data_IF_873160149268
#
_entry.id   IF_873160149268
#
_cell.length_a   1.000
_cell.length_b   1.000
_cell.length_c   1.000
_cell.angle_alpha   90.00
_cell.angle_beta   90.00
_cell.angle_gamma   90.00
#
_symmetry.space_group_name_H-M   'P 1'
#
loop_
_entity.id
_entity.type
_entity.pdbx_description
1 polymer ?
#
# COMPACT_ATOMS: atom_id res chain seq x y z
N UNK A 1 -19.52 -15.12 -14.64
CA UNK A 1 -18.03 -15.76 -14.21
C UNK A 1 -17.27 -14.31 -14.31
N UNK A 2 -16.56 -13.33 -15.22
CA UNK A 2 -16.14 -12.87 -15.54
C UNK A 2 -16.31 -11.56 -14.38
N UNK A 3 -17.47 -11.31 -14.26
CA UNK A 3 -17.85 -9.94 -13.16
C UNK A 3 -17.39 -10.73 -11.53
N UNK A 4 -17.77 -12.35 -11.34
CA UNK A 4 -17.27 -12.57 -9.83
C UNK A 4 -15.76 -12.91 -9.67
N UNK A 5 -14.91 -12.99 -11.01
CA UNK A 5 -13.47 -12.94 -10.75
C UNK A 5 -12.88 -11.88 -11.05
N UNK A 6 -13.05 -10.38 -11.12
CA UNK A 6 -12.75 -9.65 -11.40
C UNK A 6 -12.26 -8.64 -10.19
N UNK A 7 -12.67 -8.87 -9.27
CA UNK A 7 -11.81 -8.36 -8.23
C UNK A 7 -10.28 -8.54 -8.06
N UNK A 8 -10.02 -8.15 -7.64
CA UNK A 8 -8.43 -8.11 -6.41
C UNK A 8 -8.59 -7.93 -5.22
N UNK A 9 -7.45 -8.01 -4.02
CA UNK A 9 -6.90 -8.07 -3.10
C UNK A 9 -5.60 -7.40 -3.24
N UNK A 10 -5.30 -6.14 -3.13
CA UNK A 10 -4.12 -5.72 -3.03
C UNK A 10 -3.62 -5.73 -1.41
N UNK A 11 -4.72 -5.93 0.08
CA UNK A 11 -4.38 -6.20 1.03
C UNK A 11 -3.07 -7.55 1.06
N UNK A 12 -4.05 -8.73 0.45
CA UNK A 12 -2.67 -9.65 0.57
C UNK A 12 -1.44 -10.00 -0.59
N UNK A 13 -1.46 -8.86 -1.20
CA UNK A 13 -0.34 -8.31 -1.96
C UNK A 13 0.71 -8.25 -1.05
N UNK A 14 0.39 -6.62 -0.21
CA UNK A 14 0.79 -5.89 0.69
C UNK A 14 1.92 -6.74 1.58
N UNK A 15 0.74 -7.56 2.50
CA UNK A 15 1.14 -8.45 3.40
C UNK A 15 2.22 -9.54 3.09
N UNK A 16 2.08 -9.88 1.85
CA UNK A 16 3.22 -10.72 1.40
C UNK A 16 4.84 -10.13 1.35
N UNK A 17 4.50 -8.46 0.84
CA UNK A 17 5.75 -7.93 0.31
C UNK A 17 6.51 -7.52 2.05
N UNK A 18 5.46 -6.85 2.44
CA UNK A 18 5.77 -6.94 4.41
C UNK A 18 6.89 -7.76 5.03
N UNK A 19 6.01 -8.74 4.97
CA UNK A 19 6.35 -10.35 5.92
C UNK A 19 7.76 -10.75 5.17
N UNK A 20 8.47 -9.87 3.90
CA UNK A 20 9.64 -10.14 3.29
C UNK A 20 10.20 -9.20 3.58
N UNK A 21 9.88 -7.90 4.01
CA UNK A 21 10.54 -6.84 4.30
C UNK A 21 10.97 -5.82 3.02
N UNK A 22 10.12 -5.90 1.74
CA UNK A 22 9.68 -5.53 0.70
C UNK A 22 8.82 -4.20 0.95
N UNK A 23 9.44 -3.31 0.58
CA UNK A 23 8.86 -2.22 -0.01
C UNK A 23 9.00 -2.03 -1.30
N UNK A 24 7.24 -1.51 -1.89
CA UNK A 24 7.35 -0.85 -3.08
C UNK A 24 7.38 0.19 -3.20
N UNK A 25 7.53 1.08 -4.89
CA UNK A 25 7.43 2.40 -5.34
C UNK A 25 6.31 3.07 -4.89
N UNK A 26 6.18 4.22 -3.94
CA UNK A 26 4.50 5.00 -3.88
C UNK A 26 3.95 4.56 -4.51
N UNK A 27 3.60 5.26 -5.72
CA UNK A 27 3.06 5.54 -7.33
C UNK A 27 2.87 3.95 -7.21
N UNK A 28 3.10 2.61 -7.45
CA UNK A 28 2.70 0.93 -8.07
C UNK A 28 1.60 1.13 -6.47
N UNK A 29 2.06 0.84 -5.18
CA UNK A 29 1.19 0.75 -4.24
C UNK A 29 0.00 1.14 -4.34
N UNK A 30 -0.10 3.01 -4.03
CA UNK A 30 -1.34 3.42 -4.42
C UNK A 30 -1.42 3.23 -5.24
N UNK A 31 -1.26 2.53 -6.95
CA UNK A 31 -2.26 2.37 -7.92
C UNK A 31 -3.05 0.87 -7.78
N UNK A 32 -1.97 0.49 -7.17
CA UNK A 32 -2.97 -1.54 -6.34
C UNK A 32 -4.03 -1.41 -5.43
N UNK A 33 -3.50 -0.12 -4.21
CA UNK A 33 -4.57 -0.22 -3.67
C UNK A 33 -6.28 0.78 -4.28
N UNK A 34 -5.77 1.54 -4.64
CA UNK A 34 -7.11 2.60 -5.38
C UNK A 34 -7.95 1.36 -6.60
N UNK A 35 -7.40 0.46 -7.17
CA UNK A 35 -7.54 -0.52 -8.33
C UNK A 35 -8.46 -1.27 -7.37
N UNK A 36 -7.54 -2.17 -6.07
CA UNK A 36 -8.60 -3.17 -5.90
C UNK A 36 -9.78 -2.38 -5.05
N UNK A 37 -9.55 -1.36 -4.21
CA UNK A 37 -10.69 -0.37 -3.60
C UNK A 37 -12.06 -0.33 -4.97
N UNK A 38 -11.36 0.43 -5.86
CA UNK A 38 -12.60 0.17 -7.37
C UNK A 38 -12.99 -0.69 -7.23
N UNK A 39 -12.65 -1.69 -7.62
CA UNK A 39 -12.86 -3.12 -8.56
C UNK A 39 -14.08 -3.88 -7.65
N UNK A 40 -13.90 -4.00 -5.92
CA UNK A 40 -14.77 -4.66 -5.41
C UNK A 40 -16.11 -4.36 -5.76
N UNK A 41 -16.59 -2.72 -5.41
CA UNK A 41 -17.83 -2.41 -5.76
C UNK A 41 -18.23 -2.34 -6.78
N UNK A 42 -17.19 -2.64 -8.09
CA UNK A 42 -17.62 -2.62 -9.26
C UNK A 42 -18.17 -4.08 -9.92
N UNK A 43 -17.76 -5.09 -9.24
CA UNK A 43 -17.45 -6.45 -9.02
C UNK A 43 -18.72 -7.19 -8.37
N UNK A 44 -19.31 -6.53 -7.43
CA UNK A 44 -20.19 -6.57 -6.63
C UNK A 44 -21.96 -6.25 -7.75
N UNK A 45 -21.58 -5.09 -8.15
CA UNK A 45 -22.59 -4.32 -9.34
C UNK A 45 -22.90 -5.07 -10.40
N UNK A 46 -22.08 -5.61 -10.92
CA UNK A 46 -21.84 -6.30 -12.23
C UNK A 46 -22.96 -7.73 -12.02
N UNK A 47 -22.22 -8.51 -11.23
CA UNK A 47 -22.31 -9.77 -10.58
C UNK A 47 -23.83 -9.32 -10.18
N UNK A 48 -24.43 -8.70 -9.62
CA UNK A 48 -26.11 -8.55 -9.08
C UNK A 48 -26.65 -8.20 -10.05
N UNK A 49 -26.33 -7.41 -10.97
CA UNK A 49 -26.45 -7.07 -12.18
C UNK A 49 -27.20 -8.44 -13.30
N UNK A 50 -25.98 -8.95 -13.42
CA UNK A 50 -25.82 -10.24 -14.13
C UNK A 50 -26.90 -11.60 -13.44
N UNK A 51 -27.05 -11.84 -12.51
CA UNK A 51 -27.81 -11.97 -11.76
C UNK A 51 -29.39 -12.34 -11.93
N UNK A 52 -29.16 -10.70 -11.62
CA UNK A 52 -30.94 -10.32 -12.16
C UNK A 52 -31.29 -10.38 -13.57
N UNK A 53 -30.73 -10.01 -14.42
CA UNK A 53 -30.72 -10.37 -15.67
C UNK A 53 -30.82 -11.85 -16.33
N UNK A 54 -30.42 -13.25 -15.68
CA UNK A 54 -30.67 -14.05 -15.97
C UNK A 54 -31.97 -14.61 -14.99
N UNK A 55 -32.15 -13.88 -14.06
CA UNK A 55 -33.66 -14.35 -12.74
C UNK A 55 -34.54 -13.66 -13.96
N UNK A 56 -34.42 -12.88 -15.01
CA UNK A 56 -35.67 -11.78 -15.96
C UNK A 56 -35.87 -12.19 -16.94
N UNK A 57 -35.24 -12.94 -17.62
CA UNK A 57 -34.63 -13.60 -18.89
C UNK A 57 -34.41 -12.09 -20.04
N UNK A 58 -32.95 -11.55 -19.42
CA UNK A 58 -32.50 -10.11 -20.18
C UNK A 58 -33.88 -9.57 -20.34
N UNK A 59 -34.51 -8.80 -20.04
CA UNK A 59 -35.46 -7.73 -20.20
C UNK A 59 -34.85 -6.43 -19.81
N UNK A 60 -33.41 -6.67 -19.21
CA UNK A 60 -32.88 -4.92 -19.04
C UNK A 60 -32.58 -4.33 -20.32
N UNK A 61 -32.97 -3.33 -21.37
CA UNK A 61 -32.81 -2.82 -21.72
C UNK A 61 -31.32 -1.71 -21.37
N UNK A 62 -30.23 -1.84 -22.44
CA UNK A 62 -29.20 -1.03 -22.14
C UNK A 62 -29.08 -0.13 -21.25
N UNK A 63 -30.54 0.90 -21.13
CA UNK A 63 -30.01 2.44 -20.60
C UNK A 63 -30.69 2.30 -19.05
N UNK A 64 -31.47 1.31 -19.41
CA UNK A 64 -31.48 0.99 -17.32
C UNK A 64 -30.64 0.28 -16.80
N UNK A 65 -29.93 -0.47 -17.31
CA UNK A 65 -28.08 -1.30 -16.26
C UNK A 65 -27.52 0.33 -16.21
N UNK A 66 -27.35 1.31 -17.25
CA UNK A 66 -26.88 2.86 -17.06
C UNK A 66 -27.38 3.62 -16.26
N UNK A 67 -28.56 3.63 -16.03
CA UNK A 67 -29.16 4.48 -15.00
C UNK A 67 -29.01 4.09 -13.23
N UNK A 68 -29.19 2.60 -13.59
CA UNK A 68 -29.30 2.05 -12.07
C UNK A 68 -27.28 1.82 -11.49
N UNK A 69 -26.14 2.10 -12.86
CA UNK A 69 -25.09 2.28 -12.23
C UNK A 69 -24.63 3.98 -11.85
N UNK A 70 -25.38 4.48 -12.58
CA UNK A 70 -25.62 5.86 -12.09
C UNK A 70 -25.61 6.26 -10.73
N UNK A 71 -27.27 5.82 -10.97
CA UNK A 71 -27.73 5.51 -9.42
C UNK A 71 -26.99 4.72 -7.84
N UNK A 72 -26.95 4.00 -8.25
CA UNK A 72 -25.87 2.90 -7.26
C UNK A 72 -24.67 3.87 -6.94
N UNK A 73 -23.52 4.13 -7.96
CA UNK A 73 -22.50 4.53 -7.77
C UNK A 73 -22.75 6.37 -7.21
N UNK A 74 -23.64 6.74 -8.14
CA UNK A 74 -23.63 8.28 -7.53
C UNK A 74 -24.41 8.59 -5.76
N UNK A 75 -25.15 7.60 -5.65
CA UNK A 75 -26.08 7.78 -4.68
C UNK A 75 -25.07 7.23 -3.23
N UNK A 76 -24.16 6.06 -3.44
CA UNK A 76 -23.49 5.25 -3.14
C UNK A 76 -22.03 6.14 -2.55
N UNK A 77 -22.08 6.82 -3.70
CA UNK A 77 -20.53 7.63 -3.24
C UNK A 77 -20.62 9.21 -2.20
N UNK A 78 -21.92 9.57 -2.78
CA UNK A 78 -22.61 11.18 -1.68
C UNK A 78 -22.76 10.57 -0.34
N UNK A 79 -23.39 9.30 -0.21
CA UNK A 79 -23.73 8.69 1.35
C UNK A 79 -22.35 8.61 2.03
N UNK A 80 -21.28 8.04 1.26
CA UNK A 80 -20.19 7.75 1.63
C UNK A 80 -19.29 8.80 2.00
N UNK A 81 -19.36 9.98 1.78
CA UNK A 81 -18.78 11.24 1.32
C UNK A 81 -19.60 11.33 2.89
N UNK A 82 -20.86 11.83 2.96
CA UNK A 82 -21.38 12.61 3.93
C UNK A 82 -21.62 11.75 5.12
N UNK A 83 -21.39 10.36 4.83
CA UNK A 83 -21.76 9.80 6.14
C UNK A 83 -19.70 9.60 7.27
N UNK A 84 -18.69 9.34 6.24
CA UNK A 84 -17.78 9.53 6.15
C UNK A 84 -17.10 11.08 7.32
N UNK A 85 -17.29 11.88 6.21
CA UNK A 85 -17.54 13.59 7.41
C UNK A 85 -17.97 13.46 8.55
N UNK A 86 -18.99 12.76 8.08
CA UNK A 86 -20.61 12.76 9.40
C UNK A 86 -19.36 11.85 10.99
N UNK A 87 -18.89 11.00 10.38
CA UNK A 87 -18.20 9.64 11.20
C UNK A 87 -16.73 10.30 11.88
N UNK A 88 -16.11 10.92 10.84
CA UNK A 88 -14.71 11.17 11.52
C UNK A 88 -14.93 12.73 12.23
N UNK A 89 -15.93 13.48 11.69
CA UNK A 89 -16.69 15.40 12.88
C UNK A 89 -17.05 14.13 14.52
N UNK A 90 -17.65 13.14 14.16
CA UNK A 90 -18.18 12.46 15.36
C UNK A 90 -17.10 12.26 16.41
N UNK A 91 -15.37 11.20 15.69
CA UNK A 91 -14.47 10.85 16.21
C UNK A 91 -13.54 11.83 16.48
N UNK A 92 -13.43 13.04 16.08
CA UNK A 92 -12.95 14.14 16.78
C UNK A 92 -13.44 14.91 17.73
N UNK A 93 -14.56 15.08 17.89
CA UNK A 93 -14.95 16.00 18.71
C UNK A 93 -15.83 14.47 19.81
N UNK A 94 -15.45 13.72 20.13
CA UNK A 94 -15.99 12.63 21.44
C UNK A 94 -14.74 12.42 21.91
N UNK A 95 -15.32 12.87 23.27
CA UNK A 95 -13.85 11.91 24.06
C UNK A 95 -14.07 10.54 24.77
N UNK A 96 -13.68 9.85 23.69
CA UNK A 96 -14.08 8.59 24.37
C UNK A 96 -12.76 7.86 25.02
N UNK A 97 -12.69 6.53 25.74
CA UNK A 97 -11.43 5.67 25.92
C UNK A 97 -10.57 5.22 24.50
N UNK A 98 -9.60 5.21 24.58
CA UNK A 98 -8.86 4.54 23.30
C UNK A 98 -9.60 3.38 22.61
N UNK A 99 -10.03 2.77 23.55
CA UNK A 99 -10.58 1.04 22.70
C UNK A 99 -11.87 1.13 22.25
N UNK A 100 -12.73 2.48 22.45
CA UNK A 100 -14.09 2.55 21.97
C UNK A 100 -14.09 3.28 20.57
N UNK A 101 -12.60 3.74 20.17
CA UNK A 101 -12.86 4.75 18.68
C UNK A 101 -13.05 3.78 17.31
N UNK A 102 -12.20 2.29 17.35
CA UNK A 102 -12.86 1.45 16.86
C UNK A 102 -14.03 0.82 16.94
N UNK A 103 -14.74 0.62 18.01
CA UNK A 103 -15.95 -0.40 17.45
C UNK A 103 -16.89 1.29 17.32
N UNK A 104 -16.71 2.62 17.51
CA UNK A 104 -17.40 3.65 17.10
C UNK A 104 -17.08 3.50 15.09
N UNK A 105 -16.35 3.76 14.94
CA UNK A 105 -15.59 3.50 13.79
C UNK A 105 -16.30 2.20 12.95
N UNK A 106 -16.50 1.13 13.52
CA UNK A 106 -16.90 -0.18 13.13
C UNK A 106 -18.03 -0.26 13.03
N UNK A 107 -19.00 0.12 13.52
CA UNK A 107 -20.60 0.37 14.09
C UNK A 107 -21.09 1.45 12.89
N UNK A 108 -20.66 2.41 12.77
CA UNK A 108 -20.92 4.17 12.07
C UNK A 108 -21.06 3.38 10.60
N UNK A 109 -19.98 2.73 10.00
CA UNK A 109 -19.55 2.03 9.00
C UNK A 109 -20.52 0.84 8.25
N UNK A 110 -21.18 -0.11 9.53
CA UNK A 110 -21.76 -1.12 9.21
C UNK A 110 -23.50 -0.32 9.26
N UNK A 111 -23.50 0.63 10.26
CA UNK A 111 -24.66 1.57 9.72
C UNK A 111 -24.51 2.20 8.52
N UNK A 112 -24.13 2.90 7.82
CA UNK A 112 -23.46 3.41 6.55
C UNK A 112 -23.97 2.50 5.63
N UNK A 113 -23.16 1.22 5.63
CA UNK A 113 -23.07 0.34 4.37
C UNK A 113 -24.74 -0.10 4.71
N UNK A 114 -25.41 -0.43 5.64
CA UNK A 114 -26.67 -0.89 5.70
C UNK A 114 -27.53 0.00 5.04
N UNK A 115 -27.71 1.36 5.78
CA UNK A 115 -28.26 2.10 5.14
C UNK A 115 -28.29 2.41 3.85
N UNK A 116 -27.44 2.71 3.23
CA UNK A 116 -26.93 2.60 1.71
C UNK A 116 -27.58 1.70 0.89
N UNK A 117 -27.56 0.21 1.22
CA UNK A 117 -27.90 -0.76 0.88
C UNK A 117 -29.08 -0.83 0.67
N UNK A 118 -30.05 -0.57 1.94
CA UNK A 118 -31.88 -0.26 1.69
C UNK A 118 -32.27 0.40 0.97
N UNK A 119 -31.55 1.28 0.51
CA UNK A 119 -31.91 2.57 -0.53
C UNK A 119 -31.21 1.84 -2.12
N UNK A 120 -30.55 1.05 -2.12
CA UNK A 120 -30.73 0.46 -3.16
C UNK A 120 -29.37 0.81 -3.68
N UNK A 121 -28.68 1.10 -3.12
CA UNK A 121 -27.38 1.97 -3.59
C UNK A 121 -26.08 1.26 -3.26
N UNK A 122 -24.78 1.16 -3.51
CA UNK A 122 -23.58 0.70 -3.28
C UNK A 122 -23.45 1.05 -1.96
N UNK A 123 -23.73 0.11 -0.68
CA UNK A 123 -22.54 0.01 0.08
C UNK A 123 -21.37 0.01 0.60
N UNK A 124 -20.89 -0.84 -0.64
CA UNK A 124 -19.97 -1.11 -0.35
C UNK A 124 -18.90 0.03 -0.90
N UNK A 125 -19.45 1.01 -2.34
CA UNK A 125 -18.83 2.29 -2.05
C UNK A 125 -18.73 3.13 -1.46
N UNK A 126 -19.81 3.34 -0.77
CA UNK A 126 -20.04 4.19 0.39
C UNK A 126 -19.25 3.77 1.53
N UNK A 127 -18.94 2.92 2.17
CA UNK A 127 -18.35 2.48 3.31
C UNK A 127 -16.36 2.29 3.02
N UNK A 128 -15.73 2.06 1.19
CA UNK A 128 -14.55 2.60 1.37
C UNK A 128 -14.77 4.06 1.49
N UNK A 129 -15.57 5.20 0.72
CA UNK A 129 -14.89 6.46 0.57
C UNK A 129 -15.33 6.40 2.01
N UNK A 130 -16.16 6.33 3.01
CA UNK A 130 -16.21 6.95 4.43
C UNK A 130 -14.72 6.41 5.76
N UNK A 131 -14.39 5.23 4.76
CA UNK A 131 -13.10 4.85 4.72
C UNK A 131 -12.00 5.55 5.00
N UNK A 132 -11.83 5.90 3.86
CA UNK A 132 -10.93 6.96 3.02
C UNK A 132 -10.94 8.50 3.98
N UNK A 133 -12.12 8.70 3.65
CA UNK A 133 -12.13 9.96 4.73
C UNK A 133 -11.84 10.02 6.18
N UNK A 134 -12.42 8.69 6.89
CA UNK A 134 -11.46 8.15 8.39
C UNK A 134 -10.33 8.39 8.51
N UNK A 135 -9.44 7.85 7.64
CA UNK A 135 -8.79 6.95 7.36
C UNK A 135 -7.31 8.55 7.08
N UNK A 136 -7.78 9.31 6.37
CA UNK A 136 -7.17 10.60 6.57
C UNK A 136 -7.52 11.68 7.30
N UNK A 137 -8.22 11.52 8.22
CA UNK A 137 -8.47 12.74 9.33
C UNK A 137 -7.15 12.90 10.27
N UNK A 138 -6.75 13.76 10.67
CA UNK A 138 -5.81 13.64 11.81
C UNK A 138 -6.41 13.78 12.82
N UNK A 139 -7.17 12.66 13.41
CA UNK A 139 -7.99 12.69 14.58
C UNK A 139 -6.41 11.37 15.15
N UNK A 140 -6.78 12.33 16.62
CA UNK A 140 -5.95 11.29 18.04
C UNK A 140 -6.35 9.72 18.00
N UNK A 141 -7.40 9.25 17.20
CA UNK A 141 -7.57 8.06 17.38
C UNK A 141 -7.25 7.81 16.26
N UNK A 142 -7.04 8.21 14.85
CA UNK A 142 -6.87 7.36 13.61
C UNK A 142 -5.33 6.16 13.83
N UNK A 143 -4.23 6.55 14.59
CA UNK A 143 -3.44 4.88 14.50
C UNK A 143 -4.50 3.51 15.14
N UNK A 144 -4.67 4.08 16.58
CA UNK A 144 -5.55 2.84 17.30
C UNK A 144 -6.43 2.31 16.42
N UNK A 145 -7.37 3.23 15.33
CA UNK A 145 -8.71 2.35 14.73
C UNK A 145 -8.30 2.45 13.22
N UNK A 146 -7.23 2.46 13.01
CA UNK A 146 -6.36 1.36 11.72
C UNK A 146 -5.76 0.16 12.01
N UNK A 147 -5.23 0.23 13.56
CA UNK A 147 -4.34 -0.77 13.92
C UNK A 147 -5.46 -1.89 14.38
N UNK A 148 -6.38 -2.10 15.37
CA UNK A 148 -7.94 -2.22 15.24
C UNK A 148 -8.33 -2.92 13.75
N UNK A 149 -8.77 -2.25 13.20
CA UNK A 149 -9.36 -2.63 11.82
C UNK A 149 -8.71 -3.74 11.23
N UNK A 150 -7.21 -3.57 11.24
CA UNK A 150 -5.91 -4.22 10.19
C UNK A 150 -6.10 -5.91 11.11
N UNK A 151 -6.16 -5.67 12.23
CA UNK A 151 -6.60 -6.99 12.79
C UNK A 151 -8.14 -7.82 12.45
N UNK A 152 -9.28 -6.65 13.17
CA UNK A 152 -10.35 -7.34 12.72
C UNK A 152 -10.57 -7.74 11.02
N UNK A 153 -10.21 -7.14 9.61
CA UNK A 153 -10.08 -7.67 8.66
C UNK A 153 -9.24 -9.17 8.46
N UNK A 154 -7.63 -9.02 9.17
CA UNK A 154 -7.31 -10.05 8.89
C UNK A 154 -8.17 -11.19 9.64
N UNK A 155 -8.87 -11.58 10.60
CA UNK A 155 -9.48 -12.56 11.33
C UNK A 155 -10.90 -12.77 10.49
N UNK A 156 -11.44 -11.51 10.20
CA UNK A 156 -12.72 -12.00 8.56
C UNK A 156 -12.00 -12.29 7.78
N UNK A 157 -11.22 -12.49 7.03
CA UNK A 157 -10.07 -12.68 5.59
C UNK A 157 -9.88 -14.43 5.88
N UNK A 158 -9.01 -14.45 7.08
CA UNK A 158 -9.30 -16.42 7.95
C UNK A 158 -10.18 -16.69 8.05
N UNK A 159 -11.38 -16.28 8.46
CA UNK A 159 -12.49 -16.75 8.79
C UNK A 159 -13.25 -16.97 7.95
N UNK A 160 -13.34 -16.52 6.91
CA UNK A 160 -14.14 -16.50 5.20
C UNK A 160 -13.15 -17.61 4.53
N UNK A 161 -12.48 -17.43 4.73
CA UNK A 161 -11.66 -18.53 4.00
C UNK A 161 -12.09 -20.16 4.42
N UNK A 162 -11.74 -20.02 5.86
CA UNK A 162 -12.08 -21.29 6.14
C UNK A 162 -13.65 -21.50 6.35
N UNK A 163 -14.69 -20.88 6.31
CA UNK A 163 -16.09 -21.40 6.19
C UNK A 163 -16.11 -21.62 4.70
N UNK A 164 -15.27 -21.21 3.92
CA UNK A 164 -15.67 -21.28 2.02
C UNK A 164 -14.60 -22.69 2.47
N UNK A 165 -13.61 -22.82 2.53
CA UNK A 165 -13.25 -24.22 2.37
C UNK A 165 -13.89 -25.46 2.89
N UNK A 166 -14.39 -25.35 4.10
CA UNK A 166 -15.41 -26.17 4.39
C UNK A 166 -17.06 -26.21 3.50
N UNK A 167 -16.78 -25.33 2.77
CA UNK A 167 -18.64 -25.14 2.03
C UNK A 167 -18.35 -26.41 0.57
N UNK A 168 -17.20 -26.08 0.27
CA UNK A 168 -16.52 -26.71 -0.94
C UNK A 168 -16.43 -28.44 -0.85
N UNK A 169 -16.62 -29.10 -1.77
CA UNK A 169 -17.16 -30.03 -1.82
C UNK A 169 -15.96 -30.96 -2.46
N UNK A 170 -14.94 -32.20 -2.28
CA UNK A 170 -13.91 -32.21 -3.34
C UNK A 170 -14.32 -32.79 -4.38
N UNK A 171 -15.54 -33.47 -4.56
CA UNK A 171 -15.45 -34.49 -5.61
C UNK A 171 -16.59 -33.32 -6.80
N UNK A 172 -17.12 -32.51 -6.56
CA UNK A 172 -17.69 -31.23 -7.60
C UNK A 172 -16.51 -30.77 -7.80
N UNK A 173 -15.38 -30.35 -6.95
CA UNK A 173 -14.34 -29.50 -7.38
C UNK A 173 -13.45 -30.16 -8.80
N UNK A 174 -13.63 -31.45 -8.52
CA UNK A 174 -12.69 -32.33 -9.84
C UNK A 174 -13.72 -32.11 -10.91
N UNK A 175 -14.29 -32.06 -11.14
CA UNK A 175 -15.52 -32.07 -12.82
C UNK A 175 -14.90 -30.13 -13.08
N UNK A 176 -15.26 -29.06 -12.18
CA UNK A 176 -14.89 -27.60 -12.60
C UNK A 176 -13.37 -27.53 -13.01
N UNK A 177 -12.27 -28.12 -12.49
CA UNK A 177 -11.16 -27.76 -12.31
C UNK A 177 -10.62 -27.22 -13.40
N UNK A 178 -10.37 -27.83 -14.91
CA UNK A 178 -9.65 -27.67 -15.52
C UNK A 178 -10.81 -26.18 -16.35
N UNK A 179 -12.06 -26.25 -16.24
CA UNK A 179 -12.49 -24.78 -16.94
C UNK A 179 -12.06 -23.49 -15.77
N UNK A 180 -11.96 -23.79 -14.01
CA UNK A 180 -11.36 -22.81 -13.38
C UNK A 180 -9.63 -22.55 -13.53
N UNK A 181 -8.92 -23.40 -14.21
CA UNK A 181 -7.56 -23.51 -14.03
C UNK A 181 -7.30 -22.46 -15.72
N UNK A 182 -8.02 -23.08 -16.70
CA UNK A 182 -8.81 -22.25 -18.26
C UNK A 182 -8.62 -20.71 -17.88
N UNK A 183 -9.77 -20.09 -16.57
CA UNK A 183 -10.43 -18.81 -16.57
C UNK A 183 -9.39 -18.43 -15.87
N UNK A 184 -8.33 -18.97 -14.74
CA UNK A 184 -7.44 -18.08 -14.25
C UNK A 184 -6.28 -17.58 -15.04
N UNK A 185 -5.87 -18.85 -16.01
CA UNK A 185 -4.56 -17.92 -17.05
C UNK A 185 -4.65 -17.51 -18.07
N UNK A 186 -6.50 -17.22 -18.36
CA UNK A 186 -6.45 -16.40 -19.57
C UNK A 186 -7.11 -14.86 -18.99
N UNK A 187 -6.97 -15.06 -17.27
CA UNK A 187 -6.94 -13.50 -16.50
C UNK A 187 -5.61 -13.16 -16.25
N UNK A 188 -5.00 -13.93 -16.09
CA UNK A 188 -3.42 -13.46 -15.82
C UNK A 188 -2.89 -13.55 -16.50
N UNK A 189 -2.87 -13.90 -17.41
CA UNK A 189 -2.36 -13.72 -18.79
C UNK A 189 -2.71 -13.02 -20.32
N UNK A 190 -4.15 -12.30 -19.82
CA UNK A 190 -4.77 -11.96 -21.34
C UNK A 190 -5.51 -10.57 -20.66
N UNK A 191 -6.38 -11.04 -19.85
CA UNK A 191 -7.75 -10.25 -19.23
C UNK A 191 -6.76 -8.88 -18.53
N UNK A 192 -5.74 -9.24 -17.38
CA UNK A 192 -5.21 -8.58 -16.63
C UNK A 192 -4.16 -7.57 -17.01
N UNK A 193 -2.74 -8.18 -18.21
CA UNK A 193 -2.27 -7.32 -18.92
C UNK A 193 -3.23 -6.42 -20.15
N UNK A 194 -4.15 -6.62 -20.51
CA UNK A 194 -4.83 -6.03 -21.73
C UNK A 194 -5.75 -4.88 -20.45
N UNK A 195 -6.00 -5.01 -19.27
CA UNK A 195 -6.54 -3.86 -18.70
C UNK A 195 -5.62 -3.41 -18.13
N UNK A 196 -4.45 -3.25 -17.09
CA UNK A 196 -3.45 -2.40 -17.20
C UNK A 196 -3.10 -1.87 -18.49
N UNK A 197 -2.62 -1.99 -19.45
CA UNK A 197 -2.11 -1.80 -20.46
C UNK A 197 -3.11 -0.32 -20.87
N UNK A 198 -4.36 -0.95 -21.03
CA UNK A 198 -5.34 0.04 -21.68
C UNK A 198 -5.66 1.58 -20.36
N UNK A 199 -5.74 0.73 -19.60
CA UNK A 199 -6.13 1.64 -18.13
C UNK A 199 -4.66 2.91 -17.74
N UNK A 200 -3.58 2.09 -17.92
CA UNK A 200 -2.42 3.32 -17.57
C UNK A 200 -1.50 3.69 -18.57
N UNK A 201 -1.97 3.24 -19.91
CA UNK A 201 -1.69 3.56 -21.55
C UNK A 201 -1.64 5.57 -21.27
N UNK A 202 -3.07 6.19 -20.94
CA UNK A 202 -2.72 7.79 -21.09
C UNK A 202 -1.87 8.12 -20.10
N UNK A 203 -0.99 7.28 -18.61
CA UNK A 203 -0.57 7.60 -17.51
C UNK A 203 1.13 6.68 -18.29
N UNK A 204 2.06 7.85 -18.01
CA UNK A 204 3.37 7.45 -18.36
C UNK A 204 4.15 6.90 -17.14
N UNK A 205 3.59 5.30 -16.81
CA UNK A 205 4.28 4.12 -16.33
C UNK A 205 5.06 3.82 -17.14
N UNK A 206 6.52 3.50 -16.00
CA UNK A 206 7.27 2.64 -16.74
C UNK A 206 6.84 1.45 -16.94
N UNK A 207 7.38 0.28 -18.32
CA UNK A 207 6.89 -0.90 -18.61
C UNK A 207 7.07 -1.71 -17.59
N UNK A 208 8.32 -1.35 -16.72
CA UNK A 208 8.57 -2.61 -15.63
C UNK A 208 7.29 -2.66 -14.49
N UNK A 209 6.99 -1.04 -14.18
CA UNK A 209 5.66 -0.87 -13.36
C UNK A 209 4.23 -1.80 -13.91
N UNK A 210 4.23 -1.18 -15.19
CA UNK A 210 2.87 -2.26 -16.29
C UNK A 210 2.91 -3.44 -15.74
N UNK A 211 4.29 -3.88 -15.96
CA UNK A 211 4.44 -5.77 -15.84
C UNK A 211 4.01 -5.90 -14.87
N UNK A 212 4.41 -5.19 -13.83
CA UNK A 212 4.30 -5.70 -12.29
C UNK A 212 2.83 -5.12 -11.82
N UNK A 213 2.49 -4.71 -12.13
CA UNK A 213 1.11 -4.35 -11.78
C UNK A 213 0.00 -5.23 -12.61
N UNK A 214 0.13 -5.88 -13.90
CA UNK A 214 -0.26 -6.95 -14.82
C UNK A 214 -0.11 -8.08 -14.24
N UNK A 215 0.86 -8.44 -12.94
CA UNK A 215 1.10 -9.61 -13.22
C UNK A 215 0.78 -9.66 -11.30
N UNK A 216 0.61 -8.60 -10.67
CA UNK A 216 0.20 -8.42 -9.50
C UNK A 216 -1.27 -8.52 -8.75
N UNK A 217 -2.13 -9.54 -9.79
CA UNK A 217 -3.88 -9.35 -9.40
C UNK A 217 -4.20 -10.44 -8.81
N UNK A 218 -3.52 -10.34 -7.36
CA UNK A 218 -4.49 -11.81 -6.61
C UNK A 218 -5.73 -11.95 -6.52
N UNK A 219 -6.61 -13.05 -6.45
CA UNK A 219 -7.70 -12.99 -6.36
C UNK A 219 -7.72 -12.96 -4.70
N UNK A 220 -8.60 -12.64 -3.98
CA UNK A 220 -9.03 -12.92 -2.76
C UNK A 220 -10.12 -13.46 -2.29
N UNK A 221 -11.03 -13.22 -0.69
CA UNK A 221 -12.06 -13.73 -0.48
C UNK A 221 -13.43 -13.20 -1.31
N UNK A 222 -13.15 -11.84 -1.91
CA UNK A 222 -14.68 -11.56 -2.32
C UNK A 222 -14.96 -12.04 -3.86
N UNK A 223 -14.01 -12.73 -5.08
CA UNK A 223 -14.89 -13.45 -5.82
C UNK A 223 -15.32 -14.92 -5.17
N UNK A 224 -15.19 -15.15 -4.17
CA UNK A 224 -15.89 -15.91 -3.75
C UNK A 224 -17.08 -16.15 -3.06
N UNK A 225 -17.31 -15.21 -2.14
CA UNK A 225 -18.46 -14.07 -1.98
C UNK A 225 -19.55 -14.34 -2.81
N UNK A 226 -19.01 -13.32 -3.88
CA UNK A 226 -19.87 -13.41 -5.47
C UNK A 226 -20.39 -14.40 -5.83
N UNK A 227 -19.56 -15.71 -5.76
CA UNK A 227 -19.84 -16.78 -6.68
C UNK A 227 -21.05 -17.22 -5.95
N UNK A 228 -21.05 -16.83 -4.39
CA UNK A 228 -22.22 -17.29 -3.79
C UNK A 228 -23.59 -16.59 -4.34
N UNK A 229 -23.99 -15.61 -4.76
CA UNK A 229 -25.01 -14.89 -5.15
C UNK A 229 -26.00 -15.36 -6.34
N UNK A 230 -25.39 -16.32 -7.34
CA UNK A 230 -25.79 -17.03 -8.18
C UNK A 230 -26.64 -18.07 -7.39
N UNK A 231 -26.26 -19.15 -6.34
CA UNK A 231 -26.34 -20.05 -5.44
C UNK A 231 -27.44 -19.53 -4.94
N UNK A 232 -27.61 -18.04 -4.21
CA UNK A 232 -28.62 -17.49 -3.96
C UNK A 232 -29.97 -16.97 -4.97
N UNK A 233 -29.38 -16.82 -5.55
CA UNK A 233 -30.05 -16.11 -6.83
C UNK A 233 -31.12 -17.62 -7.28
N UNK A 234 -31.07 -18.68 -7.14
CA UNK A 234 -31.66 -19.88 -7.84
C UNK A 234 -31.44 -20.25 -9.15
N UNK A 235 -30.12 -19.58 -10.12
CA UNK A 235 -29.72 -19.43 -10.88
C UNK A 235 -29.27 -21.25 -11.41
N UNK A 236 -29.69 -21.84 -12.40
CA UNK A 236 -29.07 -22.73 -13.32
C UNK A 236 -27.67 -23.09 -13.05
N UNK A 237 -27.17 -23.84 -12.82
CA UNK A 237 -25.59 -24.64 -12.91
C UNK A 237 -25.05 -23.29 -11.79
N UNK A 238 -25.44 -23.08 -10.83
CA UNK A 238 -25.24 -22.13 -9.66
C UNK A 238 -23.66 -22.54 -9.02
N UNK A 239 -23.60 -23.95 -8.90
CA UNK A 239 -22.41 -24.45 -8.85
C UNK A 239 -21.24 -24.70 -9.88
N UNK A 240 -21.71 -24.40 -10.71
CA UNK A 240 -20.45 -24.06 -11.46
C UNK A 240 -19.57 -22.92 -11.40
N UNK A 241 -20.68 -21.56 -11.12
CA UNK A 241 -19.86 -20.24 -10.90
C UNK A 241 -18.88 -20.30 -9.33
N UNK A 242 -19.95 -21.25 -8.84
CA UNK A 242 -19.17 -21.10 -7.54
C UNK A 242 -17.45 -21.82 -7.10
N UNK A 243 -17.29 -23.29 -7.88
CA UNK A 243 -16.07 -24.05 -7.83
C UNK A 243 -15.15 -23.51 -8.91
N UNK A 244 -15.51 -22.93 -10.20
CA UNK A 244 -14.55 -21.88 -10.65
C UNK A 244 -14.27 -20.67 -10.11
N UNK A 245 -15.00 -20.41 -9.58
CA UNK A 245 -14.55 -18.99 -8.70
C UNK A 245 -13.37 -19.54 -7.72
N UNK A 246 -13.82 -20.25 -7.33
CA UNK A 246 -12.59 -21.08 -5.90
C UNK A 246 -11.68 -21.44 -6.98
N UNK A 247 -11.84 -22.12 -7.55
CA UNK A 247 -10.53 -22.67 -8.56
C UNK A 247 -9.51 -21.68 -8.84
N UNK A 248 -10.45 -20.39 -9.31
CA UNK A 248 -9.63 -19.13 -9.77
C UNK A 248 -8.74 -19.11 -9.09
N UNK A 249 -9.38 -18.28 -7.74
CA UNK A 249 -8.83 -17.70 -6.56
C UNK A 249 -7.73 -18.93 -6.11
N UNK A 250 -8.03 -19.97 -5.63
CA UNK A 250 -6.98 -20.70 -5.19
C UNK A 250 -5.59 -20.81 -6.16
N UNK A 251 -6.12 -20.55 -7.59
CA UNK A 251 -4.67 -21.21 -8.51
C UNK A 251 -4.05 -19.25 -8.45
N UNK A 252 -4.72 -18.03 -7.82
CA UNK A 252 -3.94 -17.23 -8.20
C UNK A 252 -3.16 -17.34 -6.38
N UNK A 253 -4.00 -17.33 -5.82
CA UNK A 253 -2.84 -17.54 -4.39
C UNK A 253 -1.78 -17.89 -4.32
N UNK A 254 -2.33 -19.70 -4.67
CA UNK A 254 -0.65 -20.30 -5.07
C UNK A 254 0.61 -19.76 -6.11
N UNK A 255 -0.09 -19.75 -7.31
CA UNK A 255 0.82 -19.38 -8.30
C UNK A 255 1.28 -17.78 -8.40
N UNK A 256 0.30 -17.07 -8.27
CA UNK A 256 0.90 -15.74 -7.78
C UNK A 256 1.33 -15.09 -7.00
N UNK A 257 0.50 -15.80 -5.75
CA UNK A 257 1.24 -15.30 -4.33
C UNK A 257 2.80 -15.91 -4.31
N UNK A 258 3.52 -17.38 -4.49
CA UNK A 258 4.60 -17.33 -4.95
C UNK A 258 5.46 -16.65 -5.88
N UNK A 259 4.81 -16.01 -6.53
CA UNK A 259 5.65 -15.41 -7.56
C UNK A 259 5.75 -13.72 -7.41
N UNK A 260 4.89 -12.84 -6.54
CA UNK A 260 5.20 -11.69 -6.24
C UNK A 260 6.41 -11.53 -6.11
N UNK A 261 6.84 -11.52 -4.82
CA UNK A 261 8.17 -11.22 -4.52
C UNK A 261 9.33 -11.24 -5.47
N UNK A 262 9.38 -12.54 -5.93
CA UNK A 262 10.70 -12.71 -7.04
C UNK A 262 10.40 -11.74 -8.39
N UNK A 263 9.18 -11.45 -8.72
CA UNK A 263 8.75 -10.28 -9.45
C UNK A 263 9.41 -9.35 -9.47
N UNK A 264 8.73 -8.77 -8.17
CA UNK A 264 9.36 -7.61 -7.49
C UNK A 264 10.47 -7.04 -7.69
N UNK A 265 11.32 -8.28 -7.23
CA UNK A 265 12.84 -7.81 -6.75
C UNK A 265 13.68 -8.26 -8.69
N UNK A 266 12.93 -9.31 -9.55
CA UNK A 266 13.42 -9.09 -10.98
C UNK A 266 13.32 -7.77 -11.62
N UNK A 267 12.19 -7.42 -11.58
CA UNK A 267 11.73 -6.40 -12.12
C UNK A 267 12.43 -4.87 -11.39
N UNK A 268 12.85 -4.80 -10.52
CA UNK A 268 13.92 -4.18 -10.10
C UNK A 268 13.24 -3.25 -9.14
N UNK A 269 11.68 -3.20 -8.78
CA UNK A 269 10.70 -2.44 -8.03
C UNK A 269 10.73 -2.30 -6.41
N UNK A 270 11.66 -3.47 -6.10
CA UNK A 270 11.71 -3.10 -4.54
C UNK A 270 12.67 -2.28 -4.00
N UNK A 271 12.16 -1.26 -3.08
CA UNK A 271 12.98 -0.46 -2.62
C UNK A 271 13.81 -0.74 -1.25
N UNK A 272 15.14 -0.35 -1.59
CA UNK A 272 15.66 -0.31 -0.56
C UNK A 272 15.52 -0.25 1.50
N UNK A 273 14.70 -1.00 1.77
CA UNK A 273 14.52 -0.60 3.45
C UNK A 273 15.66 0.05 4.02
N UNK A 274 15.19 1.26 4.61
CA UNK A 274 15.91 2.07 5.13
C UNK A 274 15.85 0.90 6.27
N UNK A 275 17.21 1.33 7.40
CA UNK A 275 16.80 0.42 8.60
C UNK A 275 15.93 1.27 9.47
N UNK A 276 14.59 0.37 9.89
CA UNK A 276 13.72 1.17 10.60
C UNK A 276 14.10 0.55 12.37
N UNK A 277 13.54 1.75 13.34
CA UNK A 277 13.26 1.12 14.77
C UNK A 277 11.82 -0.06 14.39
N UNK A 278 12.63 -0.45 15.26
CA UNK A 278 11.56 -1.88 16.02
C UNK A 278 10.15 -1.75 16.61
N UNK A 279 10.53 -0.32 17.14
CA UNK A 279 9.36 0.53 17.76
C UNK A 279 9.12 1.84 17.34
N UNK A 280 8.16 2.55 16.41
CA UNK A 280 7.77 3.85 16.29
C UNK A 280 5.84 4.14 16.59
N UNK A 281 6.02 4.68 17.65
CA UNK A 281 4.76 5.28 18.20
C UNK A 281 4.38 6.61 18.08
N UNK A 282 3.26 7.63 17.46
CA UNK A 282 3.40 9.12 17.27
C UNK A 282 3.01 9.78 18.97
N UNK A 283 3.83 10.47 19.03
CA UNK A 283 3.07 10.81 20.87
C UNK A 283 2.33 11.96 20.53
N UNK A 284 1.10 12.17 20.94
CA UNK A 284 0.21 13.07 20.78
C UNK A 284 0.76 14.21 22.33
N UNK A 285 1.34 14.79 21.44
CA UNK A 285 1.04 16.56 22.95
C UNK A 285 0.12 17.69 22.05
N UNK A 286 -0.24 18.18 23.03
CA UNK A 286 -1.43 18.99 22.68
C UNK A 286 0.00 20.29 22.63
N UNK A 287 -0.31 20.94 21.51
CA UNK A 287 0.25 21.98 21.36
C UNK A 287 1.73 21.67 20.63
N UNK A 288 2.33 20.51 20.43
CA UNK A 288 3.39 20.43 19.86
C UNK A 288 3.27 19.83 18.49
N UNK A 289 4.43 20.06 17.50
CA UNK A 289 4.32 19.36 16.27
C UNK A 289 4.46 17.66 16.35
N UNK A 290 4.07 17.10 15.58
CA UNK A 290 4.45 15.49 15.82
C UNK A 290 5.53 14.60 16.19
N UNK A 291 5.52 14.21 17.72
CA UNK A 291 6.24 13.77 18.10
C UNK A 291 6.32 12.11 18.02
N UNK A 292 7.49 11.57 17.72
CA UNK A 292 7.60 9.95 17.50
C UNK A 292 8.28 9.46 18.51
N UNK A 293 8.03 9.02 19.15
CA UNK A 293 8.78 7.71 20.33
C UNK A 293 9.05 6.32 19.17
N UNK A 294 10.52 6.23 19.33
CA UNK A 294 11.67 5.42 18.44
C UNK A 294 12.39 4.84 19.82
N UNK A 295 12.08 3.56 19.34
CA UNK A 295 12.96 2.50 20.00
C UNK A 295 13.96 1.40 19.18
N UNK A 296 15.06 1.41 19.19
CA UNK A 296 16.12 0.77 18.88
C UNK A 296 16.73 -0.13 19.87
N UNK A 297 16.83 -1.48 19.03
CA UNK A 297 17.74 -2.49 19.81
C UNK A 297 19.04 -2.43 19.11
N UNK A 298 20.01 -2.16 20.04
CA UNK A 298 21.38 -1.80 19.39
C UNK A 298 22.46 -3.01 19.07
N UNK A 299 22.89 -2.78 17.99
CA UNK A 299 22.95 -4.03 17.27
C UNK A 299 24.98 -3.94 17.86
N UNK A 300 25.57 -5.00 17.42
CA UNK A 300 27.14 -5.03 18.03
C UNK A 300 27.78 -3.70 17.47
N UNK A 301 27.77 -3.72 15.87
CA UNK A 301 28.38 -2.67 14.47
C UNK A 301 27.78 -1.53 14.85
N UNK A 302 26.91 -1.01 15.76
CA UNK A 302 26.10 0.21 16.05
C UNK A 302 27.27 1.50 16.04
N UNK A 303 27.00 2.38 15.63
CA UNK A 303 28.01 3.62 16.26
C UNK A 303 28.39 4.17 17.04
N UNK A 304 27.12 4.09 17.76
CA UNK A 304 27.27 4.01 19.29
C UNK A 304 27.42 3.22 20.49
N UNK A 305 27.51 2.13 20.09
CA UNK A 305 28.12 1.04 20.62
C UNK A 305 29.50 1.53 21.70
N UNK A 306 29.27 1.43 22.84
CA UNK A 306 31.10 1.52 23.78
C UNK A 306 30.86 3.18 24.60
N UNK A 307 29.94 4.02 23.70
CA UNK A 307 29.66 5.56 23.67
C UNK A 307 28.76 5.53 24.91
N UNK A 308 28.92 6.54 25.89
CA UNK A 308 28.30 7.13 27.27
C UNK A 308 26.69 7.99 25.96
N UNK A 309 25.30 7.91 26.72
CA UNK A 309 24.60 8.27 25.96
C UNK A 309 24.90 9.82 26.39
N UNK A 310 25.37 10.53 27.44
CA UNK A 310 25.61 12.08 27.53
C UNK A 310 26.19 12.57 26.79
N UNK A 311 27.72 12.05 25.81
CA UNK A 311 28.33 12.31 25.00
C UNK A 311 27.90 11.96 23.75
N UNK A 312 26.62 11.58 23.25
CA UNK A 312 26.29 12.01 22.20
C UNK A 312 25.61 12.90 21.71
N UNK A 313 26.04 13.52 21.02
CA UNK A 313 25.58 15.10 20.11
C UNK A 313 24.32 14.93 19.29
N UNK A 314 22.96 14.82 20.29
CA UNK A 314 22.27 14.53 19.99
C UNK A 314 21.31 16.19 19.11
N UNK A 315 21.09 16.11 17.58
CA UNK A 315 20.15 17.32 17.52
C UNK A 315 18.82 17.71 17.70
N UNK A 316 18.95 19.18 17.74
CA UNK A 316 18.03 20.05 18.91
C UNK A 316 16.34 18.91 18.57
N UNK A 317 15.82 18.89 19.24
CA UNK A 317 14.65 18.26 18.95
C UNK A 317 14.68 16.78 19.52
N UNK A 318 15.77 16.29 19.43
CA UNK A 318 15.91 14.90 19.81
C UNK A 318 16.33 14.68 21.01
N UNK A 319 15.48 13.67 21.91
CA UNK A 319 15.85 13.18 23.04
C UNK A 319 15.55 11.76 23.35
N UNK A 320 16.76 11.11 24.31
CA UNK A 320 16.56 10.05 24.49
C UNK A 320 15.61 9.88 25.81
N UNK A 321 15.01 9.03 26.07
CA UNK A 321 14.16 9.26 27.01
C UNK A 321 14.05 7.86 27.77
N UNK A 322 14.61 6.64 27.52
CA UNK A 322 15.00 5.51 28.50
C UNK A 322 15.92 4.87 27.61
N UNK A 323 16.44 3.65 28.39
CA UNK A 323 17.29 2.82 28.07
C UNK A 323 17.36 1.49 28.57
N UNK A 324 16.90 0.09 28.50
CA UNK A 324 17.15 -0.97 28.60
C UNK A 324 17.98 -2.03 28.25
N UNK A 325 18.79 -2.56 29.47
CA UNK A 325 19.66 -3.78 29.35
C UNK A 325 18.84 -5.16 29.89
N UNK A 326 18.65 -5.88 28.52
CA UNK A 326 16.93 -6.62 28.98
C UNK A 326 15.78 -6.66 29.11
N UNK A 327 16.17 -6.79 30.23
CA UNK A 327 14.34 -6.28 30.76
C UNK A 327 14.49 -5.43 31.56
N UNK A 328 15.58 -4.81 32.14
CA UNK A 328 15.69 -4.14 33.05
C UNK A 328 16.00 -2.67 32.83
N UNK A 329 14.94 -1.54 33.46
CA UNK A 329 15.67 -0.48 32.88
C UNK A 329 16.42 0.25 33.47
N UNK A 330 17.54 1.20 32.73
CA UNK A 330 18.70 1.62 33.30
C UNK A 330 18.02 3.02 33.64
N UNK A 331 18.84 3.14 35.30
CA UNK A 331 18.79 4.37 36.12
C UNK A 331 18.72 5.44 35.86
N UNK A 332 20.06 5.62 35.63
CA UNK A 332 20.75 6.85 34.84
C UNK A 332 21.22 6.94 33.67
N UNK A 333 20.11 7.52 32.70
CA UNK A 333 20.25 6.98 31.03
C UNK A 333 21.75 7.77 30.72
N UNK A 334 21.56 9.12 31.19
CA UNK A 334 22.54 9.80 30.79
C UNK A 334 24.41 9.28 30.94
N UNK A 335 24.22 8.76 32.19
CA UNK A 335 25.38 8.16 32.41
C UNK A 335 25.66 6.66 31.89
N UNK A 336 24.51 5.90 31.33
CA UNK A 336 25.00 4.95 30.71
C UNK A 336 25.68 4.73 29.61
N UNK A 337 26.74 3.45 29.66
CA UNK A 337 27.35 3.28 28.72
C UNK A 337 26.48 1.90 27.76
N UNK A 338 26.26 2.41 26.53
CA UNK A 338 25.73 1.64 25.50
C UNK A 338 26.17 -0.27 25.41
N UNK A 339 25.38 -0.60 25.22
CA UNK A 339 26.07 -2.05 25.07
C UNK A 339 25.20 -2.61 23.70
N UNK A 340 25.96 -3.63 23.50
CA UNK A 340 24.93 -4.57 22.18
C UNK A 340 24.22 -5.51 22.54
N UNK A 341 23.03 -4.99 22.41
CA UNK A 341 21.64 -5.78 22.87
C UNK A 341 20.64 -4.64 23.81
N UNK A 342 21.31 -3.63 24.22
CA UNK A 342 20.77 -2.43 24.72
C UNK A 342 19.55 -2.10 23.77
N UNK A 343 18.07 -2.06 24.44
CA UNK A 343 17.18 -1.59 24.20
C UNK A 343 17.14 0.42 24.15
N UNK A 344 17.23 1.18 23.37
CA UNK A 344 17.07 2.82 23.82
C UNK A 344 15.62 3.46 23.11
N UNK A 345 15.28 3.91 23.73
CA UNK A 345 14.15 4.96 23.21
C UNK A 345 14.21 6.42 23.36
N UNK A 346 14.19 6.74 22.20
CA UNK A 346 14.21 8.30 21.45
C UNK A 346 13.16 9.11 21.26
N UNK A 347 12.62 10.35 21.93
CA UNK A 347 11.57 10.98 20.92
C UNK A 347 12.54 11.56 20.36
N UNK A 348 11.39 11.89 18.96
CA UNK A 348 12.32 13.13 17.74
C UNK A 348 10.95 13.23 17.52
N UNK A 349 11.09 14.55 16.55
CA UNK A 349 10.01 14.78 15.30
C UNK A 349 10.19 14.07 14.28
N UNK A 350 9.11 13.59 13.72
CA UNK A 350 8.98 13.36 12.75
C UNK A 350 9.88 13.49 11.19
N UNK A 351 10.08 14.42 10.90
CA UNK A 351 10.89 14.89 9.99
C UNK A 351 12.53 14.49 10.23
N UNK A 352 12.64 13.92 11.54
CA UNK A 352 14.00 13.54 12.11
C UNK A 352 14.53 12.42 12.29
N UNK A 353 13.02 11.43 12.05
CA UNK A 353 13.42 10.13 12.07
C UNK A 353 14.57 9.40 11.58
N UNK A 354 14.44 9.81 10.18
CA UNK A 354 15.78 9.34 9.39
C UNK A 354 16.97 9.82 9.77
N UNK A 355 17.08 11.23 10.61
CA UNK A 355 18.69 11.57 11.27
C UNK A 355 18.57 10.90 12.32
N UNK A 356 17.56 10.34 13.58
CA UNK A 356 17.78 9.11 14.43
C UNK A 356 17.79 7.90 13.75
N UNK A 357 17.53 7.21 12.94
CA UNK A 357 17.87 6.17 12.21
C UNK A 357 19.43 5.94 11.86
N UNK A 358 20.39 6.96 11.31
CA UNK A 358 21.38 7.19 10.97
C UNK A 358 22.50 7.23 11.97
N UNK A 359 21.94 7.89 13.23
CA UNK A 359 22.82 7.71 14.78
C UNK A 359 22.98 6.89 15.06
N UNK A 360 21.86 5.79 15.04
CA UNK A 360 21.75 4.53 15.88
C UNK A 360 22.04 3.59 15.68
N UNK A 361 21.44 2.93 14.51
CA UNK A 361 21.34 1.89 13.51
C UNK A 361 23.44 1.87 12.85
N UNK A 362 23.30 0.48 12.54
CA UNK A 362 24.65 0.22 12.26
C UNK A 362 24.09 0.68 10.48
N UNK A 363 25.84 1.17 10.45
CA UNK A 363 25.82 1.28 9.06
C UNK A 363 26.09 -0.33 8.27
N UNK A 364 25.49 -0.85 8.53
CA UNK A 364 25.04 -2.33 7.31
C UNK A 364 25.91 -2.18 6.07
N UNK A 365 27.04 -2.26 5.97
CA UNK A 365 27.67 -2.50 4.69
C UNK A 365 27.15 -3.21 3.53
N UNK A 366 26.24 -4.00 4.27
CA UNK A 366 25.33 -4.90 3.23
C UNK A 366 24.63 -3.58 2.63
N UNK A 367 23.57 -3.09 3.42
CA UNK A 367 22.47 -1.54 3.20
C UNK A 367 23.16 -0.77 2.88
N UNK A 368 24.44 -0.67 2.68
CA UNK A 368 24.92 0.69 2.24
C UNK A 368 25.32 0.23 0.69
N UNK A 369 26.01 -0.70 0.53
CA UNK A 369 26.33 -1.42 -0.77
C UNK A 369 24.55 -1.55 -1.76
N UNK A 370 24.20 -2.16 -1.24
CA UNK A 370 22.04 -2.05 -1.39
C UNK A 370 21.95 -1.06 -1.79
N UNK A 371 22.10 0.28 -1.02
CA UNK A 371 21.65 1.90 -1.74
C UNK A 371 22.65 2.08 -2.67
N UNK A 372 24.20 2.07 -2.78
CA UNK A 372 24.45 2.68 -3.65
C UNK A 372 24.22 1.81 -4.85
N UNK A 373 24.34 0.41 -5.25
CA UNK A 373 24.08 -0.46 -5.76
C UNK A 373 22.22 -0.03 -6.53
N UNK A 374 21.47 0.77 -5.83
CA UNK A 374 20.08 1.23 -6.55
C UNK A 374 19.96 2.53 -6.22
N UNK A 375 20.87 3.71 -5.94
CA UNK A 375 20.50 4.85 -6.12
C UNK A 375 21.70 5.45 -6.78
N UNK A 376 23.16 4.55 -6.62
CA UNK A 376 24.10 4.64 -7.27
C UNK A 376 25.14 5.56 -5.97
N UNK A 377 26.74 5.80 -7.00
CA UNK A 377 27.46 6.15 -6.11
C UNK A 377 27.69 7.34 -5.44
N UNK A 378 27.01 8.50 -6.14
CA UNK A 378 27.28 10.28 -5.74
C UNK A 378 25.64 10.33 -5.27
N UNK A 379 25.49 11.12 -4.10
CA UNK A 379 24.27 11.81 -3.79
C UNK A 379 23.98 13.38 -4.15
N UNK A 380 23.49 13.77 -5.06
CA UNK A 380 23.41 15.69 -5.47
C UNK A 380 22.29 15.84 -4.68
N UNK A 381 22.33 17.29 -4.19
CA UNK A 381 21.00 18.56 -4.24
C UNK A 381 20.62 18.04 -5.55
N UNK A 382 18.51 18.25 -5.45
CA UNK A 382 17.95 18.46 -6.40
C UNK A 382 17.71 20.35 -7.16
N UNK A 383 18.75 21.13 -6.37
CA UNK A 383 18.95 21.89 -6.69
C UNK A 383 20.36 22.12 -7.66
N UNK A 384 20.78 21.31 -7.69
CA UNK A 384 21.90 21.70 -8.72
C UNK A 384 21.69 21.59 -10.08
N UNK A 385 22.68 21.83 -10.78
CA UNK A 385 22.26 22.47 -12.20
C UNK A 385 22.40 21.28 -13.18
N UNK A 386 22.14 20.87 -14.02
CA UNK A 386 22.19 19.84 -14.90
C UNK A 386 23.23 19.80 -15.81
N UNK A 387 23.71 20.85 -16.39
CA UNK A 387 24.78 21.11 -17.54
C UNK A 387 26.02 20.94 -16.65
N UNK A 388 26.29 21.78 -15.37
CA UNK A 388 27.17 21.45 -14.08
C UNK A 388 27.32 20.28 -13.83
N UNK A 389 26.50 19.47 -13.72
CA UNK A 389 26.44 17.89 -13.75
C UNK A 389 26.72 17.38 -14.94
N UNK A 390 26.50 17.59 -16.32
CA UNK A 390 26.96 17.18 -17.19
C UNK A 390 28.31 17.12 -17.63
N UNK A 391 28.92 18.39 -17.30
CA UNK A 391 29.85 18.95 -17.57
C UNK A 391 31.31 18.32 -16.71
N UNK A 392 30.86 17.98 -15.35
CA UNK A 392 31.78 17.15 -14.65
C UNK A 392 31.73 16.09 -14.65
N UNK A 393 30.73 15.18 -15.16
CA UNK A 393 30.65 13.71 -15.31
C UNK A 393 30.51 13.08 -17.05
N UNK A 394 30.61 13.99 -17.65
CA UNK A 394 30.66 13.69 -19.18
C UNK A 394 29.20 13.45 -19.62
N UNK A 395 28.04 14.10 -19.45
CA UNK A 395 26.89 13.59 -20.08
C UNK A 395 26.46 15.10 -21.13
N UNK A 396 26.00 14.41 -22.14
CA UNK A 396 25.04 15.41 -23.29
C UNK A 396 23.75 15.90 -22.39
N UNK A 397 23.76 17.44 -22.15
CA UNK A 397 22.35 17.85 -21.87
C UNK A 397 21.49 18.15 -22.89
N UNK A 398 20.22 17.37 -22.88
CA UNK A 398 19.17 17.96 -23.87
C UNK A 398 18.92 19.34 -24.35
N UNK A 399 19.07 19.71 -25.41
CA UNK A 399 19.00 21.60 -25.56
C UNK A 399 17.58 21.86 -24.93
N UNK A 400 16.44 21.20 -24.62
CA UNK A 400 15.45 21.86 -24.03
C UNK A 400 15.55 21.29 -22.38
N UNK A 401 16.42 20.95 -21.60
CA UNK A 401 17.30 20.84 -20.53
C UNK A 401 18.09 21.59 -20.13
N UNK A 402 18.70 22.44 -20.73
CA UNK A 402 19.83 23.44 -20.53
C UNK A 402 19.49 24.49 -19.17
N UNK A 403 20.22 24.27 -18.42
CA UNK A 403 19.80 25.64 -16.77
C UNK A 403 18.81 25.40 -16.23
N UNK A 404 18.31 24.07 -15.98
CA UNK A 404 17.39 23.90 -15.50
C UNK A 404 18.07 22.86 -14.08
N UNK A 405 17.41 22.87 -12.95
CA UNK A 405 17.89 22.49 -11.86
C UNK A 405 17.37 20.74 -12.08
N UNK A 406 18.11 19.82 -11.16
CA UNK A 406 17.98 17.99 -11.84
C UNK A 406 16.82 17.98 -10.69
N UNK A 407 15.93 18.82 -10.23
CA UNK A 407 14.70 18.41 -10.07
C UNK A 407 13.50 19.20 -10.27
N UNK A 408 13.82 19.94 -11.28
CA UNK A 408 13.09 20.48 -12.38
C UNK A 408 13.12 19.34 -14.12
N UNK A 409 14.62 18.61 -13.89
CA UNK A 409 14.33 18.15 -14.60
C UNK A 409 13.47 16.54 -14.50
N UNK A 410 13.83 16.45 -13.63
CA UNK A 410 13.07 14.93 -13.16
C UNK A 410 11.53 15.32 -13.03
N UNK A 411 11.10 16.72 -12.52
CA UNK A 411 9.57 16.83 -12.64
C UNK A 411 9.14 16.97 -13.95
N UNK A 412 9.88 17.32 -14.74
CA UNK A 412 9.29 17.48 -16.19
C UNK A 412 9.27 15.96 -16.59
N UNK A 413 9.93 14.92 -17.00
CA UNK A 413 10.27 13.92 -16.91
C UNK A 413 9.25 12.97 -16.17
N UNK A 414 8.41 13.59 -15.31
CA UNK A 414 7.54 12.69 -14.27
C UNK A 414 6.16 13.58 -14.40
N UNK A 415 5.89 14.65 -14.98
CA UNK A 415 4.80 15.57 -14.92
C UNK A 415 4.44 15.95 -13.44
N UNK A 416 5.54 16.42 -12.81
CA UNK A 416 5.24 16.58 -11.40
C UNK A 416 4.78 15.80 -10.54
N UNK A 417 5.09 13.85 -10.64
CA UNK A 417 4.44 12.64 -9.95
C UNK A 417 5.72 12.05 -9.67
N UNK A 418 6.66 12.77 -10.05
CA UNK A 418 8.03 11.87 -9.44
C UNK A 418 8.10 11.49 -7.76
N UNK A 419 8.72 10.15 -7.85
CA UNK A 419 8.56 9.16 -6.57
C UNK A 419 9.97 8.90 -6.36
N UNK A 420 10.26 8.23 -5.04
CA UNK A 420 11.57 7.75 -5.11
C UNK A 420 11.88 6.65 -5.42
N UNK A 421 13.40 6.50 -5.69
CA UNK A 421 13.38 5.06 -6.80
C UNK A 421 13.02 5.22 -8.64
N UNK A 422 12.54 6.77 -8.76
CA UNK A 422 12.66 6.86 -10.04
C UNK A 422 13.61 7.07 -10.80
N UNK A 423 14.27 6.63 -12.17
CA UNK A 423 15.30 6.73 -12.91
C UNK A 423 15.10 7.74 -13.94
N UNK A 424 16.34 8.30 -14.75
CA UNK A 424 16.65 9.52 -15.68
C UNK A 424 17.70 8.91 -16.04
N UNK A 425 17.86 8.76 -17.19
CA UNK A 425 19.18 8.60 -18.49
C UNK A 425 19.39 9.71 -19.29
N UNK A 426 20.88 10.45 -19.19
CA UNK A 426 21.06 11.38 -20.10
C UNK A 426 22.69 11.02 -20.50
N UNK A 427 23.03 10.73 -21.61
CA UNK A 427 24.70 10.02 -21.74
C UNK A 427 24.50 8.85 -21.16
N UNK A 428 25.87 8.63 -20.45
CA UNK A 428 26.21 7.80 -19.62
C UNK A 428 25.93 7.80 -18.04
N UNK A 429 24.95 8.60 -18.05
CA UNK A 429 24.58 9.21 -16.39
C UNK A 429 23.16 9.01 -15.90
N UNK A 430 23.12 7.74 -14.68
CA UNK A 430 22.08 7.17 -14.55
C UNK A 430 21.40 8.31 -13.28
N UNK A 431 20.39 9.24 -13.26
CA UNK A 431 19.81 9.80 -11.90
C UNK A 431 18.70 8.84 -11.42
N UNK A 432 18.85 8.91 -9.87
CA UNK A 432 17.78 8.53 -8.94
C UNK A 432 17.28 9.41 -8.45
N UNK A 433 15.76 9.16 -8.22
CA UNK A 433 15.53 10.36 -7.17
C UNK A 433 15.77 9.35 -5.83
N UNK A 434 16.33 10.09 -5.08
CA UNK A 434 16.03 9.02 -3.53
C UNK A 434 15.55 10.13 -2.72
N UNK A 435 15.56 10.96 -2.71
CA UNK A 435 14.32 11.93 -1.99
C UNK A 435 13.15 12.81 -2.82
N UNK A 436 11.99 12.46 -1.66
CA UNK A 436 11.24 13.54 -2.69
C UNK A 436 9.90 13.80 -1.92
N UNK A 437 9.69 15.05 -2.11
CA UNK A 437 8.76 15.64 -0.84
C UNK A 437 7.24 15.49 -1.35
N UNK A 438 6.11 15.36 -0.59
CA UNK A 438 4.40 14.81 -0.80
C UNK A 438 4.27 16.02 -2.45
N UNK A 439 4.46 17.31 -2.36
CA UNK A 439 4.79 18.05 -3.86
C UNK A 439 5.09 17.41 -4.87
N UNK A 440 6.06 16.04 -5.07
CA UNK A 440 6.99 15.61 -6.02
C UNK A 440 7.90 16.57 -6.41
N UNK A 441 8.65 17.24 -5.56
CA UNK A 441 9.94 17.97 -5.52
C UNK A 441 10.83 17.11 -5.41
N UNK A 442 11.99 16.58 -6.08
CA UNK A 442 12.99 15.55 -5.73
C UNK A 442 14.18 16.50 -4.62
N UNK A 443 14.22 16.12 -3.86
CA UNK A 443 15.32 16.54 -2.98
C UNK A 443 16.71 16.66 -3.19
N UNK A 444 16.83 14.97 -2.97
CA UNK A 444 18.31 14.29 -3.29
C UNK A 444 18.12 13.24 -4.33
N UNK A 445 19.09 13.17 -5.35
CA UNK A 445 19.25 12.60 -6.49
C UNK A 445 20.46 11.23 -6.72
N UNK A 446 20.65 10.56 -6.38
CA UNK A 446 21.30 9.50 -6.85
C UNK A 446 21.73 9.06 -8.43
N UNK A 447 23.53 9.58 -8.15
CA UNK A 447 24.15 9.44 -9.68
C UNK A 447 24.95 8.73 -9.72
N UNK A 448 24.77 7.57 -11.03
CA UNK A 448 25.29 6.27 -11.21
C UNK A 448 25.76 6.88 -12.61
N UNK A 449 27.41 6.80 -13.17
CA UNK A 449 27.75 6.49 -13.82
C UNK A 449 27.71 5.22 -14.80
N UNK A 450 27.73 4.91 -16.08
CA UNK A 450 27.37 3.74 -16.60
C UNK A 450 28.58 3.37 -17.47
N UNK A 451 29.63 2.70 -17.50
CA UNK A 451 30.50 2.57 -18.00
C UNK A 451 29.94 1.27 -19.55
#
# INVERSE_FOLDING_TARGET
IGAIVGSTDAAAVFSMLHAKGLQLKKRVGTTLEIESGCNDPMAVFLTLIFVEGAQRNYDTEGLGIILKFLYQFGVGGLFGWLGGQLLSKTISKISLTAGLYPLLAAAGGLALFGLVTTMGASGFLAIYIAGLIVGNTEAHAANNIRKVHDGLAWLAQISLFLMLGLLVTPTTLTEYWAVGVVVALLLVFVARPLAVLVSLSPFRFPAREKLFISWVGLRGAVPIVLATFPVLGGLPDAELYFNVAFVTVLFSLIFQGWTVVPCAQWLKLKLPVENAPYYAESLEVPGSSDLTVLGYKIAENSPITERRIDSLMAPDGIRFIAAFRGEEPVNRIDEHVIEAGDSIYVISPQEKVLLVNQMLLPTDEVAELEQARYFGDFTLNGDAIIDDVADMYGGEVPSTAKRMTLSQFMRIRFRNECVVGDRVFFGPLELVAKEVDDSGTVLKIGLRIRE
#
